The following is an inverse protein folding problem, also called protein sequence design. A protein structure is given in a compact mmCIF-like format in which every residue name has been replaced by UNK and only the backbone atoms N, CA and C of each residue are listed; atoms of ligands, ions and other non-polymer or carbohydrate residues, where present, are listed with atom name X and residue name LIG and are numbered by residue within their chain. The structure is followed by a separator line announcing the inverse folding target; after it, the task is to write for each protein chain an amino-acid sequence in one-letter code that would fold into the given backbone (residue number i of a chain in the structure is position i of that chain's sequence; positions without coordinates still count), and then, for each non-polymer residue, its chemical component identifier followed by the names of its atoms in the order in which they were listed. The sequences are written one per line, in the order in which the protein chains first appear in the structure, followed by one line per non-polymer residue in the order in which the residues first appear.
data_IF_125780639356
#
_entry.id   IF_125780639356
#
_cell.length_a   1.000
_cell.length_b   1.000
_cell.length_c   1.000
_cell.angle_alpha   90.00
_cell.angle_beta   90.00
_cell.angle_gamma   90.00
#
_symmetry.space_group_name_H-M   'P 1'
#
loop_
_entity.id
_entity.type
_entity.pdbx_description
1 polymer ?
#
# COMPACT_ATOMS: atom_id res chain seq x y z
N UNK A 1 0.83 2.75 20.59
CA UNK A 1 1.36 1.87 19.96
C UNK A 1 0.88 0.81 18.95
N UNK A 2 1.23 1.81 17.66
CA UNK A 2 0.94 0.20 16.49
C UNK A 2 1.73 -0.81 16.41
N UNK A 3 1.37 -1.79 16.29
CA UNK A 3 2.45 -3.34 16.26
C UNK A 3 2.71 -3.31 15.22
N UNK A 4 4.36 -3.26 15.02
CA UNK A 4 5.50 -2.89 13.82
C UNK A 4 4.76 -4.71 13.43
N UNK A 5 4.44 -5.76 14.46
CA UNK A 5 4.25 -7.18 13.92
C UNK A 5 2.85 -7.54 13.25
N UNK A 6 2.20 -6.51 13.35
CA UNK A 6 0.66 -6.63 12.98
C UNK A 6 0.76 -5.72 11.72
N UNK A 7 1.39 -4.31 11.56
CA UNK A 7 1.84 -4.19 10.84
C UNK A 7 2.64 -5.15 9.40
N UNK A 8 3.71 -5.46 9.32
CA UNK A 8 4.29 -6.29 8.86
C UNK A 8 3.06 -7.68 8.05
N UNK A 9 2.53 -8.81 9.33
CA UNK A 9 1.73 -9.46 8.77
C UNK A 9 0.87 -8.88 7.40
N UNK A 10 0.56 -7.82 7.80
CA UNK A 10 -0.86 -7.12 6.74
C UNK A 10 -0.10 -7.47 5.41
N UNK A 11 1.46 -6.64 5.47
CA UNK A 11 2.75 -6.19 4.33
C UNK A 11 2.81 -7.81 3.72
N UNK A 12 2.86 -9.01 3.79
CA UNK A 12 3.42 -9.68 3.82
C UNK A 12 1.95 -10.65 3.16
N UNK A 13 1.29 -10.45 3.67
CA UNK A 13 -0.24 -10.77 2.97
C UNK A 13 -0.96 -10.04 2.03
N UNK A 14 -0.50 -8.84 2.00
CA UNK A 14 -0.87 -8.37 0.31
C UNK A 14 0.13 -8.23 -0.52
N UNK A 15 1.06 -8.70 -0.30
CA UNK A 15 2.24 -8.89 -0.87
C UNK A 15 2.05 -10.40 -1.81
N UNK A 16 1.55 -11.45 -0.90
CA UNK A 16 1.43 -12.59 -1.52
C UNK A 16 0.08 -12.61 -2.42
N UNK A 17 -1.14 -11.69 -2.28
CA UNK A 17 -1.82 -11.55 -3.18
C UNK A 17 -1.57 -10.80 -4.50
N UNK A 18 -0.62 -9.65 -3.98
CA UNK A 18 -0.58 -9.46 -5.34
C UNK A 18 0.38 -10.23 -6.37
N UNK A 19 1.57 -10.83 -5.85
CA UNK A 19 2.27 -11.96 -6.59
C UNK A 19 1.71 -12.94 -7.19
N UNK A 20 0.02 -13.40 -6.60
CA UNK A 20 -0.04 -14.79 -6.60
C UNK A 20 -1.12 -14.16 -8.58
N UNK A 21 -0.98 -15.05 -8.92
CA UNK A 21 -1.65 -14.98 -11.30
C UNK A 21 -2.53 -14.99 -11.07
N UNK A 22 -3.12 -15.42 -9.67
CA UNK A 22 -5.24 -15.88 -10.04
C UNK A 22 -5.98 -14.86 -9.87
N UNK A 23 -5.76 -13.99 -9.54
CA UNK A 23 -6.99 -12.75 -9.97
C UNK A 23 -6.47 -11.98 -11.12
N UNK A 24 -7.54 -11.31 -11.51
CA UNK A 24 -7.34 -10.37 -13.20
C UNK A 24 -6.91 -8.94 -12.05
N UNK A 25 -6.29 -8.86 -11.54
CA UNK A 25 -6.29 -7.67 -10.24
C UNK A 25 -5.31 -6.94 -11.11
N UNK A 26 -4.86 -6.09 -11.88
CA UNK A 26 -3.87 -5.36 -12.45
C UNK A 26 -3.02 -4.89 -11.32
N UNK A 27 -1.82 -4.99 -10.78
CA UNK A 27 -1.31 -4.46 -9.48
C UNK A 27 -1.34 -3.02 -9.73
N UNK A 28 -0.90 -2.35 -11.11
CA UNK A 28 -1.04 -1.06 -11.37
C UNK A 28 -2.34 -0.19 -11.04
N UNK A 29 -3.48 -0.92 -10.96
CA UNK A 29 -4.72 -0.88 -10.96
C UNK A 29 -5.06 -0.32 -9.43
N UNK A 30 -4.54 -1.48 -8.53
CA UNK A 30 -4.69 -1.51 -6.64
C UNK A 30 -3.77 -0.19 -6.66
N UNK A 31 -2.42 -0.15 -6.74
CA UNK A 31 -1.01 0.91 -6.82
C UNK A 31 -2.53 2.73 -6.91
N UNK A 32 -2.88 2.59 -8.14
CA UNK A 32 -3.57 4.12 -7.79
C UNK A 32 -4.35 3.91 -7.58
N UNK A 33 -5.62 3.42 -6.93
CA UNK A 33 -6.62 3.01 -5.98
C UNK A 33 -6.28 3.46 -4.71
N UNK A 34 -4.81 3.20 -4.28
CA UNK A 34 -4.15 3.28 -3.05
C UNK A 34 -3.33 4.56 -2.28
N UNK A 35 -3.00 5.12 -3.79
CA UNK A 35 -2.91 6.50 -4.10
C UNK A 35 -3.72 7.07 -3.70
N UNK A 36 -4.83 7.40 -4.19
CA UNK A 36 -5.78 8.26 -4.62
C UNK A 36 -6.58 8.33 -2.86
N UNK A 37 -6.95 7.11 -2.39
CA UNK A 37 -6.87 6.63 -0.92
C UNK A 37 -6.34 7.57 0.19
N UNK A 38 -4.64 7.69 -0.21
CA UNK A 38 -3.78 8.65 0.41
C UNK A 38 -4.14 9.74 1.05
N UNK A 39 -4.56 10.48 -0.54
CA UNK A 39 -4.45 11.46 -0.81
C UNK A 39 -5.97 12.29 -0.45
N UNK A 40 -7.14 11.44 -0.41
CA UNK A 40 -8.33 11.65 -0.21
C UNK A 40 -8.59 11.98 1.30
N UNK A 41 -9.78 11.68 1.84
CA UNK A 41 -10.40 12.23 3.27
C UNK A 41 -9.99 10.99 4.14
N UNK A 42 -9.79 10.06 3.77
CA UNK A 42 -9.78 8.63 3.89
C UNK A 42 -7.96 8.48 4.41
N UNK A 43 -7.60 9.31 3.65
CA UNK A 43 -6.05 9.71 4.28
C UNK A 43 -5.47 9.39 5.15
N UNK A 44 -4.34 9.52 5.74
CA UNK A 44 -3.87 9.81 7.68
C UNK A 44 -4.25 11.84 7.43
N UNK A 45 -3.90 11.93 8.40
CA UNK A 45 -4.26 13.24 8.57
C UNK A 45 -2.83 14.38 8.43
N UNK A 46 -2.45 15.49 7.56
CA UNK A 46 -1.52 16.13 7.54
C UNK A 46 -0.46 15.74 6.02
N UNK A 47 -0.07 16.92 5.47
CA UNK A 47 0.44 16.85 4.28
C UNK A 47 1.62 15.68 4.53
N UNK A 48 2.43 16.03 5.62
CA UNK A 48 3.29 15.11 6.82
C UNK A 48 3.44 13.46 6.10
N UNK A 49 2.26 13.54 6.67
CA UNK A 49 1.94 11.99 6.81
C UNK A 49 1.32 10.79 5.77
N UNK A 50 0.61 11.67 4.68
CA UNK A 50 0.42 11.87 3.19
C UNK A 50 1.33 11.33 2.41
N UNK A 51 2.73 12.29 2.61
CA UNK A 51 3.98 11.98 2.00
C UNK A 51 4.46 10.82 2.19
N UNK A 52 4.41 10.70 3.68
CA UNK A 52 5.20 9.27 4.35
C UNK A 52 4.52 7.94 3.72
N UNK A 53 3.38 8.12 3.78
CA UNK A 53 2.53 7.00 3.11
C UNK A 53 2.66 6.63 1.96
N UNK A 54 2.57 7.78 1.04
CA UNK A 54 3.00 7.85 -0.39
C UNK A 54 4.14 6.89 -0.84
N UNK A 55 5.44 7.48 -0.29
CA UNK A 55 6.48 7.12 0.08
C UNK A 55 6.84 5.35 -0.25
N UNK A 56 6.17 5.20 0.93
CA UNK A 56 6.01 4.08 1.66
C UNK A 56 5.60 3.06 0.69
N UNK A 57 3.81 3.68 -0.31
CA UNK A 57 3.15 3.11 -0.97
C UNK A 57 4.33 2.67 -2.41
N UNK A 58 5.04 3.63 -2.89
CA UNK A 58 5.94 3.47 -3.78
C UNK A 58 6.75 2.27 -3.84
N UNK A 59 7.74 2.27 -2.14
CA UNK A 59 8.77 1.37 -1.86
C UNK A 59 7.66 -0.16 -2.38
N UNK A 60 6.50 -0.24 -1.55
CA UNK A 60 5.86 -1.69 -2.24
C UNK A 60 5.79 -2.31 -3.72
N UNK A 61 5.57 -1.27 -4.36
CA UNK A 61 5.07 -1.03 -5.56
C UNK A 61 6.85 -1.48 -6.79
N UNK A 62 7.84 -1.43 -5.54
CA UNK A 62 9.27 -1.91 -6.33
C UNK A 62 9.43 -3.20 -6.09
N UNK A 63 8.89 -3.62 -4.93
CA UNK A 63 9.22 -5.34 -4.95
C UNK A 63 8.03 -6.08 -5.43
N UNK A 64 7.39 -5.44 -6.39
CA UNK A 64 6.64 -6.30 -6.86
C UNK A 64 7.28 -6.68 -8.51
N UNK A 65 8.57 -6.07 -8.99
CA UNK A 65 8.81 -6.16 -10.35
C UNK A 65 9.63 -7.31 -10.43
#
# INVERSE_FOLDING_TARGET
MVNQAQIDAVEQLLMALLKTNGVSLSVSTVFQKAESGLMGENGPPGTEQKTKAANYLAHLKLQLK
#
